data_IF_755233927348
#
_entry.id   IF_755233927348
#
_cell.length_a   1.000
_cell.length_b   1.000
_cell.length_c   1.000
_cell.angle_alpha   90.00
_cell.angle_beta   90.00
_cell.angle_gamma   90.00
#
_symmetry.space_group_name_H-M   'P 1'
#
loop_
_entity.id
_entity.type
_entity.pdbx_description
1 polymer ?
#
# COMPACT_ATOMS: atom_id res chain seq x y z
N UNK A 1 -21.23 -6.82 -1.48
CA UNK A 1 -20.27 -6.40 -0.59
C UNK A 1 -21.20 -4.88 -0.37
N UNK A 2 -20.71 -4.03 0.60
CA UNK A 2 -21.80 -2.64 0.42
C UNK A 2 -21.47 -2.01 -0.83
N UNK A 3 -22.54 -1.10 -0.86
CA UNK A 3 -22.81 -0.34 -1.94
C UNK A 3 -22.12 1.12 -1.81
N UNK A 4 -20.55 1.28 -1.50
CA UNK A 4 -20.37 2.70 -1.44
C UNK A 4 -20.41 3.31 -2.44
N UNK A 5 -20.25 4.65 -2.36
CA UNK A 5 -20.65 6.01 -3.15
C UNK A 5 -19.21 6.33 -2.97
N UNK A 6 -18.15 6.51 -4.32
CA UNK A 6 -17.02 7.53 -4.07
C UNK A 6 -17.58 8.78 -3.66
N UNK A 7 -17.14 9.80 -3.00
CA UNK A 7 -17.18 10.95 -2.60
C UNK A 7 -15.95 11.94 -2.39
N UNK A 8 -16.05 13.25 -2.88
CA UNK A 8 -14.59 14.12 -2.82
C UNK A 8 -14.34 14.05 -4.49
N UNK A 9 -13.30 14.47 -4.81
CA UNK A 9 -12.25 14.49 -5.78
C UNK A 9 -11.82 13.39 -6.30
N UNK A 10 -11.74 12.91 -7.26
CA UNK A 10 -11.27 11.54 -7.66
C UNK A 10 -10.15 11.38 -7.58
N UNK A 11 -9.01 10.37 -7.27
CA UNK A 11 -7.84 10.58 -7.16
C UNK A 11 -6.94 10.39 -8.62
N UNK A 12 -7.77 10.06 -9.57
CA UNK A 12 -7.43 10.56 -10.87
C UNK A 12 -7.01 11.93 -11.18
N UNK A 13 -7.56 12.62 -10.47
CA UNK A 13 -6.73 14.38 -10.38
C UNK A 13 -5.76 14.14 -9.85
N UNK A 14 -4.90 13.86 -8.87
CA UNK A 14 -3.71 13.38 -8.24
C UNK A 14 -2.42 13.02 -8.70
N UNK A 15 -3.05 12.46 -10.09
CA UNK A 15 -1.93 11.60 -10.82
C UNK A 15 -1.70 12.43 -11.96
N UNK A 16 -0.45 13.11 -12.58
CA UNK A 16 0.01 12.98 -13.62
C UNK A 16 0.65 12.04 -14.42
N UNK A 17 0.08 10.85 -15.14
CA UNK A 17 0.67 9.89 -15.64
C UNK A 17 1.93 10.21 -16.89
N UNK A 18 2.71 9.59 -17.23
CA UNK A 18 3.29 10.14 -18.53
C UNK A 18 2.86 9.59 -19.83
N UNK A 19 3.34 9.46 -20.92
CA UNK A 19 2.59 9.03 -22.11
C UNK A 19 2.50 7.19 -22.22
N UNK A 20 3.71 6.49 -22.06
CA UNK A 20 4.26 5.17 -22.13
C UNK A 20 3.41 4.53 -21.08
N UNK A 21 2.95 5.28 -20.01
CA UNK A 21 2.36 4.65 -18.31
C UNK A 21 0.94 4.82 -18.14
N UNK A 22 0.23 5.86 -19.52
CA UNK A 22 -0.91 5.89 -19.30
C UNK A 22 -2.23 4.71 -19.63
N UNK A 23 -1.68 3.43 -20.08
CA UNK A 23 -2.35 2.35 -20.06
C UNK A 23 -2.73 1.66 -18.83
N UNK A 24 -1.49 1.70 -17.94
CA UNK A 24 -1.66 0.97 -16.63
C UNK A 24 -2.46 2.05 -16.05
N UNK A 25 -1.66 3.35 -15.73
CA UNK A 25 -2.55 4.07 -15.24
C UNK A 25 -3.64 4.65 -15.32
N UNK A 26 -4.36 4.28 -16.34
CA UNK A 26 -5.66 4.78 -17.31
C UNK A 26 -6.75 3.38 -16.23
N UNK A 27 -5.79 2.58 -16.11
CA UNK A 27 -6.74 1.04 -15.50
C UNK A 27 -6.67 1.19 -13.72
N UNK A 28 -5.50 1.19 -13.55
CA UNK A 28 -5.54 1.49 -11.41
C UNK A 28 -6.24 2.91 -11.38
N UNK A 29 -6.23 3.82 -12.31
CA UNK A 29 -6.68 4.92 -11.42
C UNK A 29 -8.55 5.54 -11.69
N UNK A 30 -8.58 4.25 -13.05
CA UNK A 30 -10.26 3.84 -12.90
C UNK A 30 -10.52 2.99 -11.63
N UNK A 31 -10.05 2.45 -11.29
CA UNK A 31 -10.11 1.04 -10.20
C UNK A 31 -10.31 2.06 -9.09
N UNK A 32 -9.48 2.53 -9.06
CA UNK A 32 -9.42 3.79 -7.87
C UNK A 32 -10.70 4.16 -7.43
N UNK A 33 -11.24 5.32 -8.74
CA UNK A 33 -12.05 6.29 -9.02
C UNK A 33 -13.49 5.58 -8.69
N UNK A 34 -13.62 4.55 -8.94
CA UNK A 34 -15.02 3.74 -8.34
C UNK A 34 -15.56 3.17 -7.10
N UNK A 35 -14.26 3.46 -6.38
CA UNK A 35 -14.14 3.10 -4.95
C UNK A 35 -13.90 4.18 -4.15
N UNK A 36 -13.19 4.74 -3.94
CA UNK A 36 -13.19 6.18 -2.98
C UNK A 36 -12.82 7.48 -3.57
N UNK A 37 -13.31 8.25 -3.35
CA UNK A 37 -12.40 9.59 -3.65
C UNK A 37 -10.80 10.20 -2.61
N UNK A 38 -10.45 11.44 -3.30
CA UNK A 38 -8.76 11.68 -2.47
C UNK A 38 -8.91 12.50 -1.71
N UNK A 39 -10.01 13.38 -1.60
CA UNK A 39 -10.38 14.68 -0.71
C UNK A 39 -9.22 15.83 -1.35
N UNK A 40 -7.89 15.75 -1.30
CA UNK A 40 -7.40 17.10 -1.57
C UNK A 40 -6.09 16.48 -1.72
N UNK A 41 -5.37 15.68 -2.26
CA UNK A 41 -3.93 15.29 -2.56
C UNK A 41 -3.02 16.32 -3.14
N UNK A 42 -1.87 16.06 -3.54
CA UNK A 42 -1.11 16.96 -3.99
C UNK A 42 -0.96 16.10 -6.01
N UNK A 43 -0.84 17.09 -6.49
CA UNK A 43 -0.38 16.21 -7.52
C UNK A 43 0.94 15.77 -7.53
N UNK A 44 1.20 14.40 -8.14
CA UNK A 44 2.48 13.80 -8.23
C UNK A 44 2.72 13.39 -9.68
N UNK A 45 3.59 13.02 -10.29
CA UNK A 45 4.01 12.52 -11.42
C UNK A 45 3.79 10.50 -11.20
N UNK A 46 3.52 10.18 -12.36
CA UNK A 46 3.69 8.53 -12.42
C UNK A 46 4.32 8.59 -13.66
N UNK A 47 5.47 7.46 -13.64
CA UNK A 47 5.54 6.67 -15.15
C UNK A 47 6.15 4.92 -14.82
N UNK A 48 7.29 5.03 -16.25
CA UNK A 48 8.10 4.04 -16.16
C UNK A 48 9.71 4.27 -15.81
N UNK A 49 10.40 3.46 -15.21
CA UNK A 49 11.96 3.92 -15.14
C UNK A 49 12.65 2.18 -15.65
N UNK A 50 13.33 2.32 -16.44
CA UNK A 50 14.34 1.44 -17.20
C UNK A 50 15.56 0.91 -15.84
N UNK A 51 15.62 1.60 -14.92
CA UNK A 51 16.85 2.00 -14.10
C UNK A 51 16.29 2.28 -12.55
N UNK A 52 15.42 1.05 -11.72
CA UNK A 52 14.98 1.33 -11.08
C UNK A 52 15.66 0.15 -10.59
N UNK A 53 16.07 0.61 -9.08
CA UNK A 53 17.11 0.06 -8.82
C UNK A 53 16.46 -0.09 -6.96
N UNK A 54 15.58 -1.43 -7.05
CA UNK A 54 14.86 -1.28 -5.57
C UNK A 54 15.51 -3.20 -5.28
N UNK A 55 15.24 -3.46 -4.01
CA UNK A 55 15.47 -4.80 -3.50
C UNK A 55 14.50 -5.72 -3.56
N UNK A 56 13.21 -5.16 -3.28
CA UNK A 56 11.91 -6.30 -3.22
C UNK A 56 11.01 -6.26 -4.00
N UNK A 57 11.19 -4.55 -5.05
CA UNK A 57 9.36 -4.37 -5.58
C UNK A 57 10.17 -4.02 -6.54
N UNK A 58 8.96 -3.80 -7.97
CA UNK A 58 8.93 -3.54 -9.43
C UNK A 58 8.70 -2.45 -9.22
N UNK A 59 8.00 -1.22 -8.31
CA UNK A 59 7.94 -0.12 -8.10
C UNK A 59 8.48 0.44 -6.91
N UNK A 60 8.51 2.13 -7.04
CA UNK A 60 9.01 2.80 -5.70
C UNK A 60 8.13 4.24 -6.12
N UNK A 61 7.91 4.96 -4.59
CA UNK A 61 7.30 6.00 -4.31
C UNK A 61 8.45 6.69 -3.47
N UNK A 62 8.64 7.83 -4.71
CA UNK A 62 9.87 8.61 -3.89
C UNK A 62 9.45 9.64 -3.24
N UNK A 63 9.71 10.00 -2.26
CA UNK A 63 9.60 11.49 -1.51
C UNK A 63 11.03 11.94 -0.76
N UNK A 64 10.75 13.05 -0.76
CA UNK A 64 11.93 14.22 0.32
C UNK A 64 11.39 13.99 1.74
N UNK A 65 11.95 13.10 2.40
CA UNK A 65 11.85 13.14 3.88
C UNK A 65 12.45 14.53 5.03
N UNK A 66 12.68 15.06 4.89
CA UNK A 66 13.55 15.90 5.15
C UNK A 66 12.00 17.25 4.75
N UNK A 67 11.88 17.71 3.59
CA UNK A 67 10.64 18.68 3.34
C UNK A 67 9.51 17.63 2.91
N UNK A 68 8.83 16.92 3.56
CA UNK A 68 7.48 16.13 3.67
C UNK A 68 6.93 15.89 2.07
N UNK A 69 8.09 16.02 0.82
CA UNK A 69 6.99 16.33 -0.03
C UNK A 69 7.51 15.18 -0.88
N UNK A 70 6.32 14.83 -1.61
CA UNK A 70 5.88 13.91 -2.57
C UNK A 70 6.18 14.17 -3.93
N UNK A 71 7.84 13.30 -4.43
CA UNK A 71 8.61 13.66 -5.72
C UNK A 71 7.38 12.95 -6.92
N UNK A 72 7.67 11.70 -7.18
CA UNK A 72 7.04 11.00 -8.37
C UNK A 72 7.17 9.28 -7.91
N UNK A 73 6.70 8.48 -8.58
CA UNK A 73 6.14 7.30 -8.34
C UNK A 73 6.32 6.33 -9.83
N UNK A 74 7.69 5.49 -9.38
CA UNK A 74 8.01 4.85 -10.69
C UNK A 74 7.59 3.02 -10.76
N UNK A 75 7.30 2.74 -11.95
CA UNK A 75 6.75 1.56 -11.66
C UNK A 75 8.52 1.04 -13.42
N UNK A 76 8.59 -0.27 -12.74
CA UNK A 76 9.43 -1.01 -13.82
C UNK A 76 9.23 -1.08 -15.26
N UNK A 77 9.71 -0.72 -15.99
CA UNK A 77 9.36 -1.29 -17.35
C UNK A 77 9.47 -2.83 -17.77
N UNK A 78 9.75 -3.54 -16.71
CA UNK A 78 9.90 -5.10 -16.80
C UNK A 78 9.29 -5.51 -15.85
N UNK A 79 8.33 -4.74 -14.97
CA UNK A 79 7.61 -5.28 -14.09
C UNK A 79 6.44 -6.37 -14.62
N UNK A 80 6.36 -7.74 -13.68
CA UNK A 80 5.18 -8.97 -13.97
C UNK A 80 3.95 -8.33 -13.89
N UNK A 81 3.82 -7.38 -12.45
CA UNK A 81 2.57 -6.70 -12.33
C UNK A 81 2.74 -5.19 -12.27
N UNK A 82 2.75 -4.65 -13.27
CA UNK A 82 2.62 -3.40 -13.13
C UNK A 82 1.63 -2.75 -12.75
N UNK A 83 0.28 -2.85 -12.76
CA UNK A 83 -0.92 -2.06 -12.12
C UNK A 83 -1.10 -2.98 -10.75
N UNK A 84 -0.77 -4.02 -10.08
CA UNK A 84 -0.69 -4.02 -8.61
C UNK A 84 0.56 -3.07 -8.20
N UNK A 85 1.67 -3.22 -8.45
CA UNK A 85 2.85 -2.53 -7.75
C UNK A 85 2.72 -0.91 -8.03
N UNK A 86 1.77 -0.56 -9.45
CA UNK A 86 1.43 1.00 -9.29
C UNK A 86 0.78 1.02 -8.11
N UNK A 87 -0.33 0.49 -7.87
CA UNK A 87 -1.97 0.63 -6.89
C UNK A 87 -0.81 -0.10 -5.49
N UNK A 88 0.38 0.17 -5.35
CA UNK A 88 0.97 -0.45 -3.78
C UNK A 88 1.61 1.15 -3.80
N UNK A 89 2.45 1.63 -4.65
CA UNK A 89 3.09 2.67 -4.54
C UNK A 89 1.60 4.15 -4.25
N UNK A 90 0.54 3.54 -4.75
CA UNK A 90 -0.14 4.84 -4.62
C UNK A 90 -0.51 4.72 -3.10
N UNK A 91 -0.71 3.39 -2.44
CA UNK A 91 -1.14 3.17 -1.09
C UNK A 91 0.03 3.97 -0.09
N UNK A 92 1.25 3.68 -0.77
CA UNK A 92 2.14 4.82 -0.01
C UNK A 92 2.19 6.15 0.24
N UNK A 93 1.75 6.34 -1.35
CA UNK A 93 1.46 7.92 -1.58
C UNK A 93 0.70 8.97 -0.77
N UNK A 94 -0.69 8.01 -0.13
CA UNK A 94 -1.87 7.93 0.22
C UNK A 94 -2.23 8.12 1.74
N UNK A 95 -0.71 7.34 2.55
CA UNK A 95 -0.27 6.82 3.70
C UNK A 95 0.43 8.30 3.96
N UNK A 96 1.07 9.03 3.11
CA UNK A 96 1.98 10.03 3.71
C UNK A 96 1.11 11.37 3.03
N UNK A 97 0.44 11.79 1.96
CA UNK A 97 -0.21 13.17 2.22
C UNK A 97 -1.65 13.03 2.23
N UNK A 98 -2.15 11.70 1.86
CA UNK A 98 -3.83 12.48 2.06
C UNK A 98 -4.40 11.49 3.75
N UNK A 99 -3.46 11.05 4.43
CA UNK A 99 -4.52 10.06 5.69
C UNK A 99 -3.18 11.20 6.94
N UNK A 100 -1.99 10.87 6.90
CA UNK A 100 -1.17 12.13 7.29
C UNK A 100 -1.57 13.46 8.10
N UNK A 101 -2.22 14.37 7.16
CA UNK A 101 -1.94 15.27 7.64
C UNK A 101 -3.37 16.20 7.91
N UNK A 102 -4.44 15.92 8.73
CA UNK A 102 -5.55 16.39 9.18
C UNK A 102 -5.28 15.83 11.04
N UNK A 103 -4.47 15.28 11.73
CA UNK A 103 -4.39 15.19 13.30
C UNK A 103 -3.45 16.41 13.33
N UNK A 104 -2.73 17.19 12.83
CA UNK A 104 -2.17 18.01 13.42
C UNK A 104 -3.55 19.67 13.52
N UNK A 105 -4.14 19.49 12.27
CA UNK A 105 -5.43 20.68 12.23
C UNK A 105 -6.30 20.74 13.24
N UNK A 106 -6.39 19.40 14.05
CA UNK A 106 -7.28 19.44 14.65
C UNK A 106 -7.00 19.40 15.98
N UNK A 107 -6.09 19.81 16.35
CA UNK A 107 -5.77 19.83 17.99
C UNK A 107 -5.94 21.56 18.44
N UNK A 108 -7.30 21.70 19.60
CA UNK A 108 -7.27 22.91 19.90
C UNK A 108 -6.16 23.95 20.60
N UNK A 109 -5.03 22.95 20.89
CA UNK A 109 -3.66 23.83 20.98
C UNK A 109 -2.92 23.87 20.02
N UNK A 110 -2.33 25.15 19.47
CA UNK A 110 -1.33 25.29 17.84
C UNK A 110 0.15 24.48 18.56
N UNK A 111 0.50 23.60 18.31
CA UNK A 111 1.96 22.91 18.62
C UNK A 111 2.65 24.15 18.35
N UNK A 112 4.22 24.38 18.96
CA UNK A 112 5.41 24.83 19.17
C UNK A 112 5.56 25.09 17.62
N UNK A 113 6.59 26.03 17.31
CA UNK A 113 7.14 26.28 16.28
C UNK A 113 8.24 25.29 15.96
N UNK A 114 8.49 24.80 17.41
CA UNK A 114 9.61 23.58 17.70
C UNK A 114 8.91 22.17 17.31
N UNK A 115 7.72 21.73 17.80
CA UNK A 115 6.58 20.54 17.81
C UNK A 115 6.86 20.62 15.98
N UNK A 116 6.43 22.06 15.28
CA UNK A 116 5.84 21.75 14.19
C UNK A 116 6.88 21.33 13.60
N UNK A 117 8.04 22.21 13.96
CA UNK A 117 9.23 21.84 12.54
C UNK A 117 9.86 20.52 13.24
N UNK A 118 9.94 19.72 14.55
CA UNK A 118 10.30 18.54 14.24
C UNK A 118 9.37 17.16 13.62
N UNK A 119 8.15 17.52 13.79
CA UNK A 119 6.70 16.88 13.37
C UNK A 119 7.11 17.03 11.73
N UNK A 120 7.34 18.05 11.07
CA UNK A 120 7.76 18.41 10.11
C UNK A 120 8.95 17.38 9.51
N UNK A 121 9.80 17.36 9.97
CA UNK A 121 11.39 17.08 9.65
C UNK A 121 11.52 15.42 9.39
N UNK A 122 10.36 14.69 9.16
CA UNK A 122 10.30 13.18 9.40
C UNK A 122 8.85 13.30 8.26
N UNK A 123 9.11 12.86 6.59
CA UNK A 123 7.56 12.25 6.34
C UNK A 123 7.02 10.94 7.49
N UNK A 124 6.06 11.47 7.99
CA UNK A 124 5.10 10.78 8.51
C UNK A 124 4.06 10.05 7.63
N UNK A 125 4.55 8.84 8.35
CA UNK A 125 3.53 7.79 7.36
C UNK A 125 2.04 7.93 8.58
N UNK A 126 1.15 7.83 8.06
CA UNK A 126 -0.31 7.94 8.86
C UNK A 126 -0.32 6.40 9.65
N UNK A 127 -0.27 5.12 8.74
CA UNK A 127 0.06 3.95 9.40
C UNK A 127 0.31 4.15 10.32
N UNK A 128 1.68 4.32 10.35
CA UNK A 128 2.59 4.71 12.00
C UNK A 128 2.06 5.39 12.85
N UNK A 129 1.17 6.83 12.92
CA UNK A 129 1.15 7.85 13.79
C UNK A 129 -0.23 8.04 13.72
N UNK A 130 -0.65 8.20 12.55
CA UNK A 130 -2.33 8.76 12.90
C UNK A 130 -3.70 7.93 13.62
N UNK A 131 -4.02 8.24 14.72
CA UNK A 131 -4.97 7.37 15.72
C UNK A 131 -6.36 7.19 14.44
N UNK A 132 -6.55 7.74 13.62
CA UNK A 132 -7.50 7.09 12.87
C UNK A 132 -7.45 5.77 12.14
N UNK A 133 -5.93 5.12 12.04
CA UNK A 133 -5.58 4.18 11.20
C UNK A 133 -5.31 3.10 12.66
N UNK A 134 -5.52 3.44 13.90
CA UNK A 134 -5.82 2.23 14.75
C UNK A 134 -6.48 1.30 15.01
N UNK A 135 -7.67 1.06 14.38
CA UNK A 135 -8.20 -0.12 14.42
C UNK A 135 -7.77 -0.87 13.04
N UNK A 136 -7.36 -0.04 12.14
CA UNK A 136 -6.35 -0.82 10.86
C UNK A 136 -5.47 -1.53 11.41
N UNK A 137 -4.26 -0.64 12.07
CA UNK A 137 -3.05 -1.39 13.02
C UNK A 137 -3.61 -2.58 13.53
N UNK A 138 -4.45 -3.06 14.78
CA UNK A 138 -4.92 -3.82 15.27
C UNK A 138 -5.48 -4.81 14.10
N UNK A 139 -6.67 -4.65 13.51
CA UNK A 139 -6.84 -5.81 12.44
C UNK A 139 -5.52 -6.41 11.17
N UNK A 140 -4.79 -5.84 10.63
CA UNK A 140 -3.73 -6.19 9.92
C UNK A 140 -2.46 -7.06 11.25
N UNK A 141 -2.29 -6.59 12.44
CA UNK A 141 -1.30 -7.59 12.77
C UNK A 141 -1.98 -8.54 14.17
N UNK A 142 -3.41 -8.54 13.73
CA UNK A 142 -3.93 -9.55 14.79
C UNK A 142 -3.86 -10.74 13.34
N UNK A 143 -3.62 -10.70 12.11
CA UNK A 143 -3.74 -11.07 10.60
C UNK A 143 -2.76 -12.73 10.37
N UNK A 144 -3.72 -13.95 9.93
CA UNK A 144 -2.75 -15.06 9.94
C UNK A 144 -1.36 -14.50 9.10
N UNK A 145 -1.59 -14.09 7.80
CA UNK A 145 -0.33 -13.19 7.22
C UNK A 145 0.74 -12.68 7.81
N UNK A 146 0.44 -11.46 8.92
CA UNK A 146 1.03 -11.28 9.74
C UNK A 146 1.77 -11.87 10.40
N UNK A 147 1.18 -12.65 11.34
CA UNK A 147 1.46 -13.69 12.17
C UNK A 147 2.22 -14.76 11.92
N UNK A 148 2.09 -15.31 10.59
CA UNK A 148 3.26 -15.91 9.78
C UNK A 148 4.40 -15.55 9.47
N UNK A 149 4.53 -13.80 8.91
CA UNK A 149 5.73 -13.38 8.75
C UNK A 149 6.67 -13.40 9.73
N UNK A 150 5.92 -13.33 11.28
CA UNK A 150 6.47 -12.93 12.59
C UNK A 150 7.01 -14.48 13.11
N UNK A 151 6.37 -15.43 12.92
CA UNK A 151 6.82 -16.89 13.16
C UNK A 151 8.08 -17.22 12.07
N UNK A 152 7.91 -17.13 10.83
CA UNK A 152 9.07 -17.13 9.82
C UNK A 152 10.47 -16.28 10.24
N UNK A 153 10.40 -15.15 11.02
CA UNK A 153 11.75 -14.74 11.97
C UNK A 153 12.59 -15.61 12.63
N UNK A 154 11.51 -16.39 13.20
CA UNK A 154 12.49 -17.23 14.15
C UNK A 154 13.19 -18.46 13.52
N UNK A 155 13.44 -18.76 12.21
CA UNK A 155 13.60 -19.79 11.48
C UNK A 155 15.00 -19.13 10.91
N UNK A 156 16.19 -20.09 10.73
CA UNK A 156 16.88 -20.05 10.01
C UNK A 156 17.44 -19.87 8.22
N UNK A 157 15.96 -21.03 8.08
CA UNK A 157 15.60 -21.54 6.88
C UNK A 157 14.69 -22.38 6.82
N UNK A 158 13.76 -22.34 5.79
CA UNK A 158 12.74 -23.12 5.99
C UNK A 158 12.73 -23.87 4.43
N UNK A 159 11.52 -25.46 4.13
CA UNK A 159 11.40 -25.85 3.55
C UNK A 159 10.47 -25.83 2.19
N UNK A 160 10.24 -25.09 0.94
CA UNK A 160 9.32 -24.40 -0.11
C UNK A 160 9.17 -25.45 -1.09
N UNK A 161 8.05 -25.81 -1.66
CA UNK A 161 7.73 -26.62 -2.47
C UNK A 161 7.59 -26.36 -3.80
N UNK A 162 8.23 -26.80 -4.35
CA UNK A 162 8.52 -25.71 -6.03
C UNK A 162 6.97 -26.25 -6.63
N UNK A 163 7.51 -25.16 -7.86
CA UNK A 163 5.74 -25.88 -8.64
C UNK A 163 6.06 -27.11 -9.19
N UNK A 164 6.97 -28.49 -9.44
CA UNK A 164 7.57 -29.25 -9.62
C UNK A 164 7.40 -30.48 -8.78
N UNK A 165 7.11 -29.40 -7.51
CA UNK A 165 6.80 -30.82 -6.25
C UNK A 165 7.82 -30.83 -5.85
N UNK A 166 9.29 -30.27 -6.14
CA UNK A 166 10.45 -30.55 -5.43
C UNK A 166 10.29 -29.53 -3.75
N UNK A 167 11.24 -30.48 -2.95
CA UNK A 167 11.14 -29.91 -1.93
C UNK A 167 12.34 -28.72 -1.96
N UNK A 168 12.89 -27.43 -1.30
CA UNK A 168 13.54 -26.90 -1.90
C UNK A 168 14.05 -26.06 -0.39
N UNK A 169 15.45 -26.17 0.21
CA UNK A 169 15.37 -25.35 1.06
C UNK A 169 15.76 -24.07 1.12
N UNK A 170 15.20 -23.04 1.55
CA UNK A 170 15.39 -21.43 1.43
C UNK A 170 15.59 -21.24 2.74
N UNK A 171 17.30 -20.15 2.47
CA UNK A 171 17.33 -18.97 3.65
C UNK A 171 16.81 -18.02 3.53
N UNK A 172 16.30 -17.86 5.19
CA UNK A 172 15.38 -16.70 5.35
C UNK A 172 15.92 -15.51 5.11
N UNK A 173 15.50 -14.50 4.17
CA UNK A 173 15.89 -13.02 4.32
C UNK A 173 15.06 -12.53 5.38
N UNK A 174 15.64 -12.46 6.59
CA UNK A 174 15.21 -11.69 7.52
C UNK A 174 14.96 -10.20 7.22
N UNK A 175 16.08 -9.23 6.34
CA UNK A 175 15.76 -7.86 5.91
C UNK A 175 14.29 -8.07 5.28
N UNK A 176 14.28 -8.85 4.61
CA UNK A 176 13.20 -8.58 3.75
C UNK A 176 11.98 -8.85 4.55
N UNK A 177 11.64 -10.07 5.58
CA UNK A 177 10.80 -10.33 6.61
C UNK A 177 10.40 -9.04 7.29
N UNK A 178 11.51 -8.07 7.61
CA UNK A 178 11.72 -7.11 8.64
C UNK A 178 10.83 -5.70 7.84
N UNK A 179 11.21 -5.86 6.62
CA UNK A 179 10.68 -4.63 5.53
C UNK A 179 9.24 -4.90 5.85
N UNK A 180 8.73 -6.03 5.04
CA UNK A 180 7.29 -6.91 5.08
C UNK A 180 6.78 -6.66 6.45
N UNK A 181 6.88 -6.25 7.32
CA UNK A 181 6.09 -6.12 8.85
C UNK A 181 5.93 -4.34 9.25
N UNK A 182 6.93 -4.33 8.12
CA UNK A 182 6.49 -2.09 8.51
C UNK A 182 5.38 -1.87 8.22
N UNK A 183 4.88 -1.24 8.93
CA UNK A 183 3.03 -0.44 9.05
C UNK A 183 2.97 0.05 7.77
N UNK A 184 3.84 1.08 7.29
CA UNK A 184 3.91 1.80 5.68
C UNK A 184 3.44 0.82 4.68
N UNK A 185 4.38 -0.29 4.67
CA UNK A 185 3.99 -1.23 4.14
C UNK A 185 3.07 -2.89 4.20
N UNK A 186 2.63 -2.81 5.66
CA UNK A 186 1.48 -3.59 5.63
C UNK A 186 -0.02 -2.66 5.34
N UNK A 187 0.04 -1.52 5.07
CA UNK A 187 -1.18 -0.27 4.87
C UNK A 187 -0.88 -0.69 3.39
N UNK A 188 0.31 -0.28 2.50
CA UNK A 188 0.39 -0.07 1.34
C UNK A 188 -0.28 -1.12 0.38
N UNK A 189 0.15 -2.26 0.91
CA UNK A 189 -0.45 -3.98 0.25
C UNK A 189 -1.38 -4.20 0.98
N UNK A 190 -2.01 -3.92 1.92
CA UNK A 190 -3.61 -3.78 1.99
C UNK A 190 -4.20 -3.26 1.48
N UNK A 191 -4.13 -1.67 1.23
CA UNK A 191 -5.04 -0.92 0.31
C UNK A 191 -4.99 -1.34 -1.50
N UNK A 192 -4.10 -1.55 -1.52
CA UNK A 192 -3.85 -2.41 -2.86
C UNK A 192 -4.99 -3.88 -2.55
N UNK A 193 -4.94 -4.44 -2.17
CA UNK A 193 -5.40 -5.71 -2.13
C UNK A 193 -7.52 -5.05 -1.95
N UNK A 194 -7.42 -3.95 -1.40
CA UNK A 194 -8.91 -3.61 -1.04
C UNK A 194 -9.42 -3.36 -2.31
N UNK A 195 -8.64 -2.04 -3.04
CA UNK A 195 -8.84 -1.55 -4.28
C UNK A 195 -9.36 -2.96 -5.75
N UNK A 196 -8.65 -3.92 -5.01
CA UNK A 196 -8.77 -5.13 -6.74
C UNK A 196 -9.84 -5.88 -6.28
N UNK A 197 -10.77 -5.76 -4.91
CA UNK A 197 -10.98 -6.28 -4.51
C UNK A 197 -13.04 -5.51 -5.02
N UNK A 198 -12.45 -4.40 -4.41
CA UNK A 198 -14.04 -3.46 -4.83
C UNK A 198 -14.12 -2.79 -5.80
N UNK A 199 -12.95 -2.89 -6.74
CA UNK A 199 -13.09 -2.80 -8.14
C UNK A 199 -13.67 -3.64 -9.18
N UNK A 200 -13.14 -4.90 -9.07
CA UNK A 200 -13.50 -6.35 -9.59
C UNK A 200 -12.58 -5.69 -11.12
N UNK A 201 -11.57 -5.65 -11.03
CA UNK A 201 -10.74 -5.15 -12.51
C UNK A 201 -10.04 -6.74 -12.26
N UNK A 202 -10.29 -7.60 -13.60
CA UNK A 202 -10.09 -8.56 -13.58
C UNK A 202 -8.73 -8.77 -13.78
N UNK A 203 -7.82 -7.78 -14.35
CA UNK A 203 -6.52 -7.73 -14.62
C UNK A 203 -5.44 -7.76 -13.22
N UNK A 204 -6.04 -6.65 -12.67
CA UNK A 204 -5.19 -6.90 -11.17
C UNK A 204 -5.87 -7.85 -10.25
N UNK A 205 -6.86 -8.33 -10.41
CA UNK A 205 -7.31 -10.03 -9.73
C UNK A 205 -6.52 -10.73 -9.92
N UNK A 206 -6.35 -11.11 -11.56
CA UNK A 206 -5.32 -11.77 -12.08
C UNK A 206 -3.88 -11.49 -11.32
N UNK A 207 -3.44 -10.24 -11.15
CA UNK A 207 -1.83 -10.08 -10.64
C UNK A 207 -1.96 -10.39 -9.04
N UNK A 208 -3.06 -9.86 -8.28
CA UNK A 208 -3.01 -10.53 -6.87
C UNK A 208 -2.74 -11.66 -6.71
N UNK A 209 -3.99 -12.87 -7.15
CA UNK A 209 -3.66 -14.13 -7.16
C UNK A 209 -2.26 -15.06 -7.63
N UNK A 210 -1.89 -14.72 -8.99
CA UNK A 210 -0.57 -15.03 -8.88
C UNK A 210 0.57 -14.89 -8.11
N UNK A 211 0.55 -13.60 -7.76
CA UNK A 211 1.75 -13.17 -6.44
C UNK A 211 1.01 -14.38 -5.10
N UNK A 212 -0.45 -14.41 -4.81
CA UNK A 212 -0.80 -15.24 -3.80
C UNK A 212 -0.52 -17.02 -4.00
N UNK A 213 -0.44 -17.33 -5.23
CA UNK A 213 -0.05 -18.85 -5.52
C UNK A 213 1.40 -19.29 -5.53
N UNK A 214 2.12 -18.43 -6.02
CA UNK A 214 3.89 -18.37 -6.00
C UNK A 214 4.26 -19.45 -4.57
N UNK A 215 5.06 -20.06 -5.20
CA UNK A 215 5.34 -20.77 -4.31
C UNK A 215 6.26 -20.56 -2.82
N UNK A 216 6.95 -19.25 -2.85
CA UNK A 216 7.61 -18.18 -1.68
C UNK A 216 6.37 -17.48 -1.13
N UNK A 217 5.05 -17.29 -1.81
CA UNK A 217 4.40 -16.56 -1.05
C UNK A 217 3.59 -17.52 0.36
N UNK A 218 3.90 -18.77 0.31
CA UNK A 218 3.84 -19.68 1.47
C UNK A 218 4.65 -19.29 2.54
N UNK A 219 5.88 -18.70 2.52
CA UNK A 219 6.79 -18.61 3.21
C UNK A 219 6.62 -16.78 3.17
N UNK A 220 6.61 -16.10 2.28
CA UNK A 220 6.41 -14.49 2.45
C UNK A 220 4.88 -14.22 2.20
N UNK A 221 4.16 -14.34 2.60
CA UNK A 221 2.78 -14.02 2.31
C UNK A 221 3.02 -12.24 2.10
N UNK A 222 2.86 -11.65 0.52
CA UNK A 222 2.49 -10.64 0.54
C UNK A 222 1.11 -9.74 0.78
N UNK A 223 0.24 -10.87 0.61
CA UNK A 223 -1.11 -10.46 0.61
C UNK A 223 -2.04 -11.49 1.48
N UNK A 224 -3.05 -11.34 1.92
CA UNK A 224 -3.90 -11.69 2.71
C UNK A 224 -4.71 -12.58 1.60
N UNK A 225 -5.55 -14.28 2.58
CA UNK A 225 -6.07 -14.58 2.25
C UNK A 225 -7.60 -13.98 2.19
N UNK A 226 -8.40 -14.48 1.56
CA UNK A 226 -9.96 -13.40 1.59
C UNK A 226 -10.31 -13.59 3.37
N UNK A 227 -10.68 -14.48 3.88
CA UNK A 227 -11.33 -14.65 5.07
C UNK A 227 -10.17 -13.54 5.71
N UNK A 228 -8.94 -13.60 6.24
CA UNK A 228 -7.96 -12.98 6.49
C UNK A 228 -8.05 -11.55 6.69
N UNK A 229 -8.51 -11.63 5.26
CA UNK A 229 -8.28 -9.73 4.88
C UNK A 229 -9.88 -8.94 5.55
N UNK A 230 -10.93 -9.47 5.86
CA UNK A 230 -12.39 -9.27 6.08
C UNK A 230 -12.38 -8.01 6.65
N UNK A 231 -11.61 -8.51 8.26
CA UNK A 231 -11.33 -7.24 9.17
C UNK A 231 -10.40 -5.96 9.07
N UNK A 232 -9.55 -6.36 8.10
CA UNK A 232 -8.57 -5.43 7.42
C UNK A 232 -9.41 -4.07 6.80
N UNK A 233 -10.14 -5.10 6.00
CA UNK A 233 -11.09 -4.29 4.69
C UNK A 233 -12.13 -3.35 5.28
N UNK A 234 -12.92 -4.00 6.15
CA UNK A 234 -13.64 -3.05 7.31
C UNK A 234 -12.98 -2.42 7.98
N UNK A 235 -11.98 -2.44 8.57
CA UNK A 235 -11.11 -1.15 9.20
C UNK A 235 -10.70 -0.14 7.60
N UNK A 236 -10.45 -0.51 6.56
CA UNK A 236 -9.97 0.44 5.26
C UNK A 236 -11.61 1.26 5.49
N UNK A 237 -12.69 1.02 5.36
CA UNK A 237 -14.14 1.30 4.97
C UNK A 237 -14.18 2.33 6.08
N UNK A 238 -13.64 2.04 7.81
CA UNK A 238 -14.24 3.18 8.25
C UNK A 238 -13.05 4.50 8.33
N UNK A 239 -12.26 3.92 7.99
CA UNK A 239 -11.23 5.43 7.69
C UNK A 239 -11.37 6.11 6.47
N UNK A 240 -12.10 5.44 5.48
CA UNK A 240 -12.53 6.08 4.32
C UNK A 240 -14.07 6.92 4.62
N UNK A 241 -14.91 6.31 5.36
CA UNK A 241 -16.26 6.75 5.31
C UNK A 241 -15.85 7.86 6.72
N UNK A 242 -14.65 7.99 7.91
CA UNK A 242 -14.10 9.05 8.45
C UNK A 242 -13.59 10.09 7.88
N UNK A 243 -13.29 9.67 6.36
CA UNK A 243 -12.35 10.71 5.57
C UNK A 243 -13.56 11.67 4.80
N UNK A 244 -14.70 10.79 4.52
CA UNK A 244 -15.72 11.65 3.67
C UNK A 244 -15.46 11.21 2.23
N UNK A 245 -14.50 10.13 1.90
CA UNK A 245 -13.93 9.77 0.54
C UNK A 245 -15.06 8.56 0.21
N UNK A 246 -15.90 8.08 1.14
CA UNK A 246 -17.15 6.85 0.47
C UNK A 246 -18.36 7.34 1.66
N UNK A 247 -19.57 6.92 0.73
CA UNK A 247 -20.95 7.50 1.51
C UNK A 247 -21.31 6.05 1.49
#
# INVERSE_FOLDING_TARGET
MPDFIPVGAPMSRAIAAEPDFTAVARRVLTAIDVVHGDGQLPVISAGFSSSLTVRYAEANYYYDSLLDTALEIRVSDDAETPELSFLHEIGHFLDHKGLAFEFFLARPEMPTAIEIGTIISQAVFASETNPALSTWRKAVMASESVGRLQRVMQYRSAVVTSLDGAKVPVDIDRAYVSYLLELRELFARSYAQYIVINSQDNIMQRQLDNLREEPLARLYPLYWDDEDFLAIAEAIDGVFLSRGWIA
#
